data_IF_857668750215
#
_entry.id   IF_857668750215
#
_cell.length_a   1.000
_cell.length_b   1.000
_cell.length_c   1.000
_cell.angle_alpha   90.00
_cell.angle_beta   90.00
_cell.angle_gamma   90.00
#
_symmetry.space_group_name_H-M   'P 1'
#
loop_
_entity.id
_entity.type
_entity.pdbx_description
1 polymer ?
#
# COMPACT_ATOMS: atom_id res chain seq x y z
N UNK A 1 11.13 -6.62 -16.59
CA UNK A 1 10.71 -5.69 -16.20
C UNK A 1 9.40 -5.60 -15.83
N UNK A 2 8.66 -5.35 -14.36
CA UNK A 2 7.86 -5.71 -13.99
C UNK A 2 6.66 -4.93 -14.78
N UNK A 3 5.55 -5.19 -15.06
CA UNK A 3 4.61 -4.39 -16.13
C UNK A 3 4.13 -3.42 -14.44
N UNK A 4 4.10 -2.82 -14.36
CA UNK A 4 3.60 -1.39 -13.69
C UNK A 4 2.41 -0.73 -14.02
N UNK A 5 1.26 -1.61 -13.64
CA UNK A 5 -0.18 -1.24 -13.66
C UNK A 5 -0.44 0.37 -12.54
N UNK A 6 -0.29 1.10 -13.62
CA UNK A 6 -1.36 2.27 -12.66
C UNK A 6 -2.16 1.77 -11.64
N UNK A 7 -1.85 2.58 -10.48
CA UNK A 7 -2.93 2.25 -9.12
C UNK A 7 -3.64 3.43 -8.74
N UNK A 8 -4.68 3.70 -7.90
CA UNK A 8 -5.12 4.78 -7.53
C UNK A 8 -4.99 4.96 -6.58
N UNK A 9 -4.96 3.76 -5.62
CA UNK A 9 -4.86 3.39 -3.93
C UNK A 9 -3.68 2.70 -3.70
N UNK A 10 -3.39 3.04 -2.38
CA UNK A 10 -2.34 2.12 -1.55
C UNK A 10 -2.94 1.88 -0.16
N UNK A 11 -2.94 0.51 0.08
CA UNK A 11 -3.23 0.45 1.40
C UNK A 11 -2.79 -1.01 2.28
N UNK A 12 -1.72 -0.53 3.72
CA UNK A 12 -0.77 -1.52 3.59
C UNK A 12 -1.05 -1.85 5.32
N UNK A 13 -1.17 -3.30 5.39
CA UNK A 13 -1.17 -3.81 6.97
C UNK A 13 -0.15 -3.79 7.51
N UNK A 14 0.61 -3.00 8.02
CA UNK A 14 2.12 -3.23 8.61
C UNK A 14 2.26 -3.84 9.33
N UNK A 15 3.21 -5.18 9.78
CA UNK A 15 2.96 -6.03 10.50
C UNK A 15 2.34 -6.90 9.96
N UNK A 16 1.16 -6.71 9.36
CA UNK A 16 -0.10 -8.26 9.69
C UNK A 16 -0.05 -8.64 8.36
N UNK A 17 -1.00 -9.85 8.12
CA UNK A 17 -1.54 -10.10 6.87
C UNK A 17 -2.24 -9.64 5.70
N UNK A 18 -2.90 -10.31 5.29
CA UNK A 18 -3.51 -9.22 4.38
C UNK A 18 -4.81 -9.86 4.34
N UNK A 19 -5.64 -8.15 4.33
CA UNK A 19 -6.57 -7.94 5.78
C UNK A 19 -7.72 -7.04 4.72
N UNK A 20 -9.28 -7.21 5.21
CA UNK A 20 -10.14 -6.01 4.77
C UNK A 20 -10.53 -5.32 5.99
N UNK A 21 -10.53 -3.75 5.97
CA UNK A 21 -11.18 -2.81 7.01
C UNK A 21 -11.58 -2.08 6.09
N UNK A 22 -12.49 -1.09 7.02
CA UNK A 22 -12.52 -0.12 6.23
C UNK A 22 -13.51 -0.34 4.85
N UNK A 23 -13.79 -1.19 4.38
CA UNK A 23 -13.87 -1.49 2.90
C UNK A 23 -13.09 -1.56 1.63
N UNK A 24 -11.95 -1.21 2.31
CA UNK A 24 -10.60 -1.73 1.63
C UNK A 24 -9.74 -2.89 1.57
N UNK A 25 -9.27 -3.81 0.98
CA UNK A 25 -8.71 -4.92 0.52
C UNK A 25 -6.97 -4.19 1.53
N UNK A 26 -6.75 -4.42 2.42
CA UNK A 26 -4.66 -4.52 2.90
C UNK A 26 -4.19 -5.28 2.42
N UNK A 27 -2.83 -4.97 1.86
CA UNK A 27 -2.19 -5.95 1.22
C UNK A 27 -1.30 -6.48 2.63
N UNK A 28 -0.83 -7.83 2.45
CA UNK A 28 0.04 -7.88 3.70
C UNK A 28 1.52 -7.24 4.28
N UNK A 29 2.41 -7.31 5.45
CA UNK A 29 3.06 -7.20 5.68
C UNK A 29 3.45 -7.54 6.73
N UNK A 30 3.88 -9.22 6.48
CA UNK A 30 4.35 -9.82 7.75
C UNK A 30 5.67 -10.16 7.73
N UNK A 31 6.10 -10.08 6.44
CA UNK A 31 7.74 -10.25 6.60
C UNK A 31 8.66 -9.88 7.14
N UNK A 32 9.51 -10.18 8.14
CA UNK A 32 10.36 -10.19 9.10
C UNK A 32 11.89 -9.88 8.65
N UNK A 33 12.05 -9.31 7.26
CA UNK A 33 13.03 -9.04 7.23
C UNK A 33 13.35 -7.25 7.10
N UNK A 34 14.51 -7.11 6.80
CA UNK A 34 14.65 -5.83 6.50
C UNK A 34 14.34 -4.90 5.63
N UNK A 35 13.89 -5.80 4.57
CA UNK A 35 13.35 -5.32 2.85
C UNK A 35 12.12 -6.24 2.67
N UNK A 36 11.40 -5.70 2.03
CA UNK A 36 10.26 -6.57 1.54
C UNK A 36 9.90 -5.71 0.36
N UNK A 37 9.29 -6.22 -1.20
CA UNK A 37 8.45 -5.63 -1.84
C UNK A 37 7.94 -6.32 -2.58
N UNK A 38 6.86 -6.00 -3.33
CA UNK A 38 5.88 -6.46 -4.00
C UNK A 38 5.87 -5.61 -4.81
N UNK A 39 6.57 -6.78 -6.31
CA UNK A 39 7.06 -5.73 -7.87
C UNK A 39 5.63 -4.77 -8.38
N UNK A 40 5.84 -3.46 -8.69
CA UNK A 40 5.11 -2.72 -8.57
C UNK A 40 4.12 -2.22 -8.34
N UNK A 41 3.90 -2.40 -7.14
CA UNK A 41 2.97 -1.60 -5.89
C UNK A 41 3.61 -0.81 -5.11
N UNK A 42 4.63 -1.57 -3.87
CA UNK A 42 5.01 -0.90 -3.48
C UNK A 42 6.44 -1.96 -2.31
N UNK A 43 6.97 -1.24 -1.40
CA UNK A 43 7.99 -2.23 -0.94
C UNK A 43 8.35 -1.32 0.66
N UNK A 44 9.04 -1.81 1.79
CA UNK A 44 9.63 -1.20 2.56
C UNK A 44 10.94 -1.20 2.95
N UNK A 45 12.08 -0.20 3.15
CA UNK A 45 13.02 -0.80 3.92
C UNK A 45 13.36 -0.35 5.39
N UNK A 46 14.21 -1.13 6.72
CA UNK A 46 14.00 -0.79 8.04
C UNK A 46 15.24 -1.57 8.09
N UNK A 47 16.43 -0.56 9.01
CA UNK A 47 17.20 0.08 9.07
C UNK A 47 17.84 0.12 10.63
N UNK A 48 19.28 0.02 11.31
CA UNK A 48 19.68 0.16 12.33
C UNK A 48 19.52 -0.74 13.31
N UNK A 49 19.89 -1.36 14.59
CA UNK A 49 19.54 -1.80 15.51
C UNK A 49 18.79 -1.89 16.60
N UNK A 50 18.15 -2.62 17.08
CA UNK A 50 18.01 -2.56 18.70
C UNK A 50 18.66 -2.48 19.95
N UNK A 51 18.22 -1.26 20.66
CA UNK A 51 19.57 -1.20 21.91
C UNK A 51 19.10 -2.80 22.79
N UNK A 52 18.49 -3.39 23.00
CA UNK A 52 18.09 -4.72 23.35
C UNK A 52 18.79 -6.12 22.91
N UNK A 53 19.95 -6.12 23.61
CA UNK A 53 20.70 -7.37 22.81
C UNK A 53 20.15 -8.76 23.16
N UNK A 54 18.90 -8.82 23.52
CA UNK A 54 17.91 -9.69 23.07
C UNK A 54 16.55 -10.07 21.99
N UNK A 55 17.03 -8.65 21.65
CA UNK A 55 15.98 -8.55 20.30
C UNK A 55 16.52 -8.99 19.01
N UNK A 56 15.42 -9.95 18.52
CA UNK A 56 15.93 -10.48 17.41
C UNK A 56 14.60 -10.52 16.09
N UNK A 57 15.18 -11.06 14.64
CA UNK A 57 13.81 -10.84 13.77
C UNK A 57 12.32 -10.97 13.96
N UNK A 58 11.95 -11.49 14.92
CA UNK A 58 10.04 -11.07 15.46
C UNK A 58 10.44 -10.01 16.07
N UNK A 59 11.05 -9.07 16.30
CA UNK A 59 10.77 -8.14 17.26
C UNK A 59 10.16 -7.00 15.71
N UNK A 60 10.62 -7.16 14.27
CA UNK A 60 10.39 -6.36 13.47
C UNK A 60 9.01 -6.38 13.30
N UNK A 61 7.85 -7.31 13.87
CA UNK A 61 6.64 -7.22 13.43
C UNK A 61 6.21 -7.26 15.23
N UNK A 62 4.94 -6.22 15.50
CA UNK A 62 4.62 -6.71 16.95
C UNK A 62 3.02 -6.98 16.53
N UNK A 63 2.73 -7.36 17.83
CA UNK A 63 1.28 -7.75 18.30
C UNK A 63 0.77 -7.41 19.32
N UNK A 64 -0.32 -6.66 19.31
CA UNK A 64 -1.05 -6.40 20.72
C UNK A 64 -1.04 -7.51 21.56
N UNK A 65 -0.76 -7.06 22.81
CA UNK A 65 -0.69 -7.44 24.25
C UNK A 65 -1.92 -8.58 24.28
N UNK A 66 -1.76 -9.87 24.89
CA UNK A 66 -2.97 -11.07 24.84
C UNK A 66 -3.77 -10.49 25.63
N UNK A 67 -5.37 -10.10 26.32
CA UNK A 67 -5.77 -10.15 27.11
C UNK A 67 -7.06 -8.48 26.57
N UNK A 68 -6.87 -7.90 25.38
CA UNK A 68 -7.42 -6.83 24.67
C UNK A 68 -8.35 -7.55 23.71
N UNK A 69 -9.29 -7.52 23.67
CA UNK A 69 -10.88 -7.92 22.49
C UNK A 69 -10.73 -7.11 21.31
N UNK A 70 -9.97 -6.80 20.19
CA UNK A 70 -9.80 -6.38 19.50
C UNK A 70 -10.42 -7.50 18.62
N UNK A 71 -11.47 -6.62 17.53
CA UNK A 71 -11.82 -7.37 16.29
C UNK A 71 -11.03 -7.99 15.11
N UNK A 72 -11.47 -9.21 14.53
CA UNK A 72 -10.11 -9.79 14.00
C UNK A 72 -10.08 -8.99 12.25
N UNK A 73 -11.07 -7.94 12.20
CA UNK A 73 -10.52 -7.28 11.02
C UNK A 73 -10.07 -5.80 11.41
N UNK A 74 -8.94 -5.63 12.72
CA UNK A 74 -8.97 -4.77 13.27
C UNK A 74 -7.33 -4.15 12.42
N UNK A 75 -7.30 -3.36 11.98
CA UNK A 75 -5.86 -2.84 11.73
C UNK A 75 -4.20 -2.52 12.63
N UNK A 76 -5.23 -2.47 13.81
CA UNK A 76 -4.51 -1.84 15.13
C UNK A 76 -3.93 -3.51 15.69
N UNK A 77 -4.15 -4.45 15.85
CA UNK A 77 -3.67 -6.09 15.95
C UNK A 77 -1.90 -6.00 15.74
N UNK A 78 -1.68 -5.51 14.36
CA UNK A 78 -0.51 -5.80 14.58
C UNK A 78 0.26 -4.20 14.07
N UNK A 79 1.97 -4.35 14.40
CA UNK A 79 2.66 -3.13 13.80
C UNK A 79 3.55 -3.74 13.10
N UNK A 80 4.35 -3.00 12.05
CA UNK A 80 5.56 -2.85 11.52
C UNK A 80 6.54 -2.03 12.66
N UNK A 81 7.72 -2.23 13.34
CA UNK A 81 8.29 -1.96 13.72
C UNK A 81 9.67 -2.13 13.39
N UNK A 82 10.98 -0.60 13.69
CA UNK A 82 11.70 -0.84 13.08
C UNK A 82 12.64 -0.31 14.17
N UNK A 83 14.23 -0.38 14.21
CA UNK A 83 14.86 0.00 15.43
C UNK A 83 15.67 1.52 15.24
N UNK A 84 15.54 2.02 14.04
CA UNK A 84 16.31 3.56 13.82
C UNK A 84 15.58 4.10 12.44
N UNK A 85 15.52 3.37 11.08
CA UNK A 85 14.95 3.97 10.04
C UNK A 85 13.82 3.14 9.87
N UNK A 86 12.63 3.12 9.16
CA UNK A 86 11.50 2.17 8.02
C UNK A 86 11.02 3.86 7.18
N UNK A 87 11.43 3.09 5.75
CA UNK A 87 10.88 3.74 4.65
C UNK A 87 9.90 3.17 4.23
N UNK A 88 8.89 3.40 4.16
CA UNK A 88 7.60 2.75 2.68
C UNK A 88 7.41 3.72 1.42
N UNK A 89 7.97 2.57 0.16
CA UNK A 89 7.56 3.04 -1.02
C UNK A 89 6.30 3.11 -1.44
N UNK A 90 5.59 3.45 -1.63
CA UNK A 90 4.26 3.68 -3.23
C UNK A 90 4.82 3.39 -4.49
N UNK A 91 4.83 2.37 -5.02
CA UNK A 91 4.75 2.24 -6.83
C UNK A 91 3.56 2.46 -7.25
N UNK A 92 4.10 2.64 -8.74
CA UNK A 92 2.82 2.86 -9.67
C UNK A 92 1.72 3.79 -9.56
N UNK A 93 1.55 4.64 -8.24
CA UNK A 93 0.68 5.43 -8.51
C UNK A 93 0.51 6.41 -9.71
N UNK A 94 -0.83 6.53 -9.68
CA UNK A 94 -0.49 7.75 -10.66
C UNK A 94 -0.42 9.18 -10.44
N UNK A 95 -0.10 9.81 -11.20
CA UNK A 95 0.25 11.28 -10.64
C UNK A 95 -0.57 12.08 -10.41
N UNK A 96 -0.51 12.53 -9.26
CA UNK A 96 -1.89 13.44 -8.21
C UNK A 96 -1.48 13.77 -7.22
N UNK A 97 -3.12 14.45 -6.52
CA UNK A 97 -2.90 15.01 -5.55
C UNK A 97 -3.62 13.72 -4.15
N UNK A 98 -3.22 13.27 -3.02
CA UNK A 98 -3.34 12.08 -2.23
C UNK A 98 -3.37 12.62 -1.35
N UNK A 99 -4.71 11.88 0.21
CA UNK A 99 -4.38 11.81 1.19
C UNK A 99 -3.48 10.20 1.84
N UNK A 100 -2.68 10.55 2.61
CA UNK A 100 -1.86 9.72 2.83
C UNK A 100 -2.16 9.84 4.54
N UNK A 101 -3.03 8.46 5.17
CA UNK A 101 -3.53 8.16 6.58
C UNK A 101 -2.33 7.36 7.01
N UNK A 102 -2.01 7.26 8.06
CA UNK A 102 -0.81 7.17 8.90
C UNK A 102 -1.50 6.28 9.97
N UNK A 103 -1.91 4.87 9.97
CA UNK A 103 -2.48 4.57 11.41
C UNK A 103 -1.69 4.00 13.02
N UNK A 104 -1.64 4.32 13.70
CA UNK A 104 -0.69 3.98 14.82
C UNK A 104 -1.44 4.00 15.65
N UNK A 105 -1.22 2.81 16.66
CA UNK A 105 -1.62 2.35 17.88
C UNK A 105 -0.20 2.23 18.89
N UNK A 106 -0.08 2.29 20.42
CA UNK A 106 0.81 2.16 21.17
C UNK A 106 0.60 0.56 21.29
N UNK A 107 1.15 -0.21 20.87
CA UNK A 107 0.97 -1.56 21.61
C UNK A 107 2.35 -2.45 22.54
N UNK A 108 3.18 -2.20 21.95
CA UNK A 108 4.21 -2.32 22.74
C UNK A 108 4.47 -1.64 24.53
N UNK A 109 4.31 -0.87 24.39
CA UNK A 109 4.24 -0.35 25.99
C UNK A 109 2.47 0.13 26.41
N UNK A 110 2.09 -1.08 26.46
CA UNK A 110 0.82 -1.24 26.91
C UNK A 110 0.44 -1.16 28.15
N UNK A 111 1.60 -1.98 29.47
CA UNK A 111 1.41 -2.57 30.47
C UNK A 111 1.56 -1.51 31.80
N UNK A 112 0.95 -0.75 32.24
CA UNK A 112 0.38 -0.69 33.78
C UNK A 112 -1.12 0.02 33.72
N UNK A 113 -1.62 -0.01 34.74
CA UNK A 113 -2.86 0.08 34.99
C UNK A 113 -3.31 1.69 34.93
N UNK A 114 -2.48 2.59 34.83
CA UNK A 114 -1.95 3.91 35.37
C UNK A 114 -1.25 4.54 34.03
N UNK A 115 -0.85 4.26 32.81
CA UNK A 115 0.05 4.19 31.38
C UNK A 115 0.99 4.85 31.93
N UNK A 116 1.56 4.42 33.53
CA UNK A 116 2.73 4.79 33.91
C UNK A 116 4.13 4.09 33.50
N UNK A 117 4.08 3.28 32.59
CA UNK A 117 5.36 2.82 32.16
C UNK A 117 6.30 3.94 31.66
N UNK A 118 7.56 4.04 31.68
CA UNK A 118 8.29 5.08 31.72
C UNK A 118 8.81 5.04 30.61
N UNK A 119 8.44 4.17 29.85
CA UNK A 119 8.98 3.80 28.31
C UNK A 119 7.75 4.74 27.06
N UNK A 120 8.37 5.81 26.60
CA UNK A 120 8.01 6.45 25.70
C UNK A 120 8.76 6.09 24.54
N UNK A 121 8.08 6.32 23.49
CA UNK A 121 8.81 6.25 21.54
C UNK A 121 8.39 7.13 20.95
N UNK A 122 9.63 7.91 20.81
CA UNK A 122 9.59 9.73 19.76
C UNK A 122 10.27 9.56 18.67
N UNK A 123 9.45 9.78 17.33
CA UNK A 123 10.35 9.27 15.70
C UNK A 123 9.58 10.51 14.99
N UNK A 124 10.53 10.75 14.43
CA UNK A 124 9.96 11.81 13.47
C UNK A 124 9.06 11.49 12.04
N UNK A 125 8.42 11.53 11.18
CA UNK A 125 7.94 11.46 10.34
C UNK A 125 7.86 12.12 9.08
N UNK A 126 7.91 11.74 7.91
CA UNK A 126 8.13 12.48 6.40
C UNK A 126 7.65 11.94 5.07
N UNK A 127 7.16 12.84 4.53
CA UNK A 127 6.44 12.19 3.33
C UNK A 127 6.95 12.72 2.02
N UNK A 128 7.50 12.34 0.84
CA UNK A 128 8.03 13.15 0.23
C UNK A 128 9.26 14.26 0.73
N UNK A 129 10.20 13.73 1.49
CA UNK A 129 11.18 14.26 2.21
C UNK A 129 11.30 15.71 2.77
N UNK A 130 9.63 15.95 3.18
CA UNK A 130 9.35 16.73 4.00
C UNK A 130 8.61 16.42 5.29
N UNK A 131 9.42 16.45 6.46
CA UNK A 131 8.85 16.91 8.11
C UNK A 131 7.81 17.14 8.30
N UNK A 132 6.76 16.00 8.56
CA UNK A 132 4.85 15.96 8.60
C UNK A 132 5.05 16.24 10.55
N UNK A 133 6.00 15.25 10.94
CA UNK A 133 5.60 15.20 12.12
C UNK A 133 7.06 15.05 12.74
N UNK A 134 6.98 15.77 13.87
CA UNK A 134 8.63 16.13 14.64
C UNK A 134 8.03 15.20 16.23
N UNK A 135 9.12 14.70 16.64
CA UNK A 135 9.32 14.08 17.78
C UNK A 135 7.50 13.33 18.29
N UNK A 136 7.36 12.96 17.32
CA UNK A 136 5.64 12.21 17.67
C UNK A 136 6.08 11.12 18.75
N UNK A 137 5.11 11.11 19.76
CA UNK A 137 4.58 10.24 20.84
C UNK A 137 3.68 9.67 20.35
N UNK A 138 3.05 8.41 20.25
CA UNK A 138 2.14 8.16 20.07
C UNK A 138 0.94 8.15 21.24
N UNK A 139 1.39 7.46 22.46
CA UNK A 139 1.10 7.77 23.83
C UNK A 139 0.63 9.34 24.27
N UNK A 140 1.35 10.18 23.73
CA UNK A 140 0.51 11.44 24.41
C UNK A 140 -0.70 11.66 22.80
N UNK A 141 -0.58 10.65 22.55
CA UNK A 141 -2.00 11.40 20.92
C UNK A 141 -2.72 10.46 21.21
N UNK A 142 -2.90 9.36 21.45
CA UNK A 142 -3.62 8.04 21.45
C UNK A 142 -3.84 8.14 23.17
N UNK A 143 -5.38 8.70 23.98
CA UNK A 143 -5.32 9.12 25.06
C UNK A 143 -5.27 7.88 26.15
N UNK A 144 -5.46 6.29 25.30
CA UNK A 144 -5.04 5.03 26.12
C UNK A 144 -4.44 3.94 25.22
N UNK A 145 -3.92 2.61 26.09
CA UNK A 145 -3.37 2.03 25.55
C UNK A 145 -4.09 0.89 24.68
N UNK A 146 -3.62 0.88 23.15
CA UNK A 146 -4.06 -0.03 22.13
C UNK A 146 -4.87 0.85 21.25
N UNK A 147 -5.22 1.86 21.56
CA UNK A 147 -6.57 3.07 20.74
C UNK A 147 -5.54 3.33 19.59
N UNK A 148 -6.56 3.52 18.87
CA UNK A 148 -6.22 4.09 17.19
C UNK A 148 -6.03 5.49 17.29
N UNK A 149 -4.50 5.76 17.16
CA UNK A 149 -4.76 7.64 16.37
C UNK A 149 -4.70 7.46 14.98
N UNK A 150 -5.12 8.37 14.20
CA UNK A 150 -4.45 8.01 12.76
C UNK A 150 -4.14 9.84 12.69
N UNK A 151 -3.23 10.04 12.11
CA UNK A 151 -2.70 11.31 11.20
C UNK A 151 -3.07 11.28 9.84
N UNK A 152 -3.48 12.50 9.09
CA UNK A 152 -4.06 12.50 7.11
C UNK A 152 -2.87 14.05 6.89
N UNK A 153 -2.38 13.10 6.00
CA UNK A 153 -1.53 14.59 5.19
C UNK A 153 -1.56 14.61 3.85
N UNK A 154 -1.66 15.44 3.34
CA UNK A 154 -1.67 15.77 1.53
C UNK A 154 -0.37 15.59 0.92
N UNK A 155 -0.51 14.62 -0.23
CA UNK A 155 0.78 14.44 -0.93
C UNK A 155 0.64 14.29 -2.24
N UNK A 156 1.94 14.75 -2.52
CA UNK A 156 1.80 14.68 -4.32
C UNK A 156 2.35 13.78 -4.84
N UNK A 157 1.98 13.01 -5.38
CA UNK A 157 3.05 11.58 -6.39
C UNK A 157 3.18 12.19 -7.89
N UNK A 158 4.53 12.62 -7.95
CA UNK A 158 5.02 12.78 -9.71
C UNK A 158 5.48 11.56 -10.26
N UNK A 159 6.74 12.13 -10.59
CA UNK A 159 7.47 10.94 -11.52
C UNK A 159 8.63 10.33 -10.61
N UNK A 160 8.23 10.52 -9.33
CA UNK A 160 8.99 9.47 -8.22
C UNK A 160 7.62 8.93 -7.51
N UNK A 161 8.61 7.34 -6.95
CA UNK A 161 8.13 6.69 -5.76
C UNK A 161 7.12 7.92 -4.66
N UNK A 162 6.00 7.47 -4.09
CA UNK A 162 5.77 7.65 -3.12
C UNK A 162 6.17 7.40 -1.41
N UNK A 163 7.44 8.36 -0.91
CA UNK A 163 7.94 7.95 0.26
C UNK A 163 7.48 8.30 1.44
N UNK A 164 7.51 7.62 2.51
CA UNK A 164 6.58 7.50 3.60
C UNK A 164 8.12 7.43 4.65
N UNK A 165 8.58 8.21 5.26
CA UNK A 165 9.57 7.55 6.15
C UNK A 165 9.48 8.35 7.35
N UNK A 166 9.55 6.87 8.07
CA UNK A 166 10.05 7.03 9.72
C UNK A 166 11.26 6.80 10.19
N UNK A 167 11.70 8.08 11.15
CA UNK A 167 13.06 8.08 12.01
C UNK A 167 12.96 8.25 13.07
N UNK A 168 13.73 7.68 13.61
CA UNK A 168 13.95 7.44 15.59
C UNK A 168 15.25 8.54 15.44
N UNK A 169 15.95 9.76 16.08
CA UNK A 169 16.46 10.59 15.98
C UNK A 169 17.19 9.92 17.63
N UNK A 170 17.64 8.99 18.20
CA UNK A 170 17.53 8.39 19.53
C UNK A 170 17.04 9.44 20.66
N UNK A 171 15.75 9.49 20.49
CA UNK A 171 14.52 10.10 21.55
C UNK A 171 13.23 9.11 22.32
N UNK A 172 13.21 9.32 23.10
CA UNK A 172 12.00 8.51 24.01
C UNK A 172 12.90 7.54 24.80
N UNK A 173 12.18 6.09 25.45
CA UNK A 173 12.78 5.90 26.65
C UNK A 173 14.04 4.63 26.50
N UNK A 174 15.08 5.27 27.10
CA UNK A 174 16.53 4.53 26.40
C UNK A 174 17.01 3.17 27.76
N UNK A 175 16.59 3.42 28.32
CA UNK A 175 17.34 2.87 29.59
C UNK A 175 15.91 1.73 30.24
N UNK A 176 14.52 2.11 29.97
CA UNK A 176 13.56 0.95 30.66
C UNK A 176 13.56 -0.15 29.84
N UNK A 177 13.14 -1.23 30.39
CA UNK A 177 12.32 -2.64 29.38
C UNK A 177 11.45 -2.53 29.04
N UNK A 178 10.87 -2.74 27.97
CA UNK A 178 11.80 -3.44 26.68
C UNK A 178 12.93 -2.17 26.01
N UNK A 179 14.00 -2.48 25.85
CA UNK A 179 14.61 -1.80 25.10
C UNK A 179 14.96 -1.06 23.76
N UNK A 180 13.43 -1.08 23.17
CA UNK A 180 12.95 -1.25 21.91
C UNK A 180 13.27 0.19 21.43
N UNK A 181 14.19 0.69 20.60
CA UNK A 181 14.00 2.22 20.24
C UNK A 181 13.22 2.46 18.60
N UNK A 182 12.79 3.20 18.07
CA UNK A 182 12.79 3.46 16.67
C UNK A 182 10.70 3.79 16.87
N UNK A 183 10.51 3.47 14.91
CA UNK A 183 8.92 3.81 14.41
C UNK A 183 8.45 2.88 14.66
N UNK A 184 6.90 3.19 15.31
CA UNK A 184 6.13 1.96 14.84
C UNK A 184 5.26 2.78 14.45
N UNK A 185 4.29 0.98 13.45
CA UNK A 185 3.27 2.25 12.27
C UNK A 185 2.45 0.58 12.06
N UNK A 186 0.96 0.60 12.49
CA UNK A 186 -0.03 -0.20 12.15
C UNK A 186 -0.62 -0.27 10.72
N UNK A 187 -1.00 0.54 10.27
CA UNK A 187 -1.02 0.47 8.99
C UNK A 187 -1.02 1.86 8.22
N UNK A 188 -0.56 1.98 6.30
CA UNK A 188 -0.99 3.13 5.57
C UNK A 188 -2.10 2.83 4.72
N UNK A 189 -2.55 3.92 4.43
CA UNK A 189 -3.66 3.93 3.34
C UNK A 189 -3.30 5.46 2.28
N UNK A 190 -3.73 5.23 1.22
CA UNK A 190 -2.98 6.11 0.19
C UNK A 190 -4.28 6.27 -0.83
N UNK A 191 -4.97 7.66 -0.60
CA UNK A 191 -6.28 7.58 -1.24
C UNK A 191 -6.08 9.29 -2.16
N UNK A 192 -6.97 8.66 -3.25
CA UNK A 192 -6.62 9.73 -4.62
C UNK A 192 -7.52 10.70 -3.61
N UNK A 193 -7.22 12.32 -4.12
CA UNK A 193 -8.19 13.47 -3.61
C UNK A 193 -8.40 13.76 -5.00
N UNK A 194 -9.11 12.87 -6.23
CA UNK A 194 -9.60 12.77 -7.75
C UNK A 194 -10.55 11.68 -7.56
N UNK A 195 -11.11 12.61 -8.57
CA UNK A 195 -12.23 11.19 -9.14
C UNK A 195 -11.37 10.23 -9.60
N UNK A 196 -11.66 8.72 -9.25
CA UNK A 196 -10.79 7.83 -10.00
C UNK A 196 -12.41 7.36 -10.78
N UNK A 197 -11.32 7.20 -12.68
CA UNK A 197 -12.10 7.23 -13.45
C UNK A 197 -11.61 5.77 -13.74
N UNK A 198 -12.31 4.85 -13.15
CA UNK A 198 -12.56 3.47 -13.71
C UNK A 198 -12.54 3.02 -14.80
N UNK A 199 -11.24 2.44 -15.56
CA UNK A 199 -11.26 2.70 -16.87
C UNK A 199 -12.15 1.54 -17.47
N UNK A 200 -13.34 1.52 -16.89
CA UNK A 200 -14.45 0.76 -17.19
C UNK A 200 -15.10 1.16 -18.47
N UNK A 201 -15.07 0.58 -19.68
CA UNK A 201 -15.56 0.85 -20.82
C UNK A 201 -17.02 1.06 -20.23
N UNK A 202 -17.83 2.38 -20.89
CA UNK A 202 -18.79 2.14 -20.59
C UNK A 202 -19.75 0.76 -21.97
N UNK A 203 -21.15 0.21 -21.17
CA UNK A 203 -21.96 -0.68 -22.09
C UNK A 203 -21.70 -0.37 -23.82
N UNK A 204 -22.25 0.94 -23.89
CA UNK A 204 -22.18 1.64 -25.00
C UNK A 204 -20.73 1.57 -25.78
N UNK A 205 -20.03 2.07 -25.50
CA UNK A 205 -18.61 1.55 -25.92
C UNK A 205 -18.18 0.02 -25.97
N UNK A 206 -18.38 -0.99 -25.02
CA UNK A 206 -18.33 -2.23 -25.67
C UNK A 206 -19.36 -2.51 -26.78
N UNK A 207 -20.49 -2.10 -26.62
CA UNK A 207 -21.47 -2.32 -27.62
C UNK A 207 -20.90 -2.15 -28.92
N UNK A 208 -20.19 -0.52 -28.77
CA UNK A 208 -19.84 -0.07 -30.25
C UNK A 208 -18.99 -0.84 -31.02
N UNK A 209 -17.70 -1.56 -29.97
CA UNK A 209 -16.46 -2.10 -30.82
C UNK A 209 -16.99 -3.58 -31.05
N UNK A 210 -17.68 -3.88 -30.11
CA UNK A 210 -18.54 -5.39 -30.72
C UNK A 210 -19.25 -5.21 -31.86
N UNK A 211 -19.64 -4.27 -32.09
CA UNK A 211 -20.27 -4.06 -33.34
C UNK A 211 -19.61 -3.78 -34.87
N UNK A 212 -18.43 -2.97 -34.43
CA UNK A 212 -17.21 -2.48 -35.59
C UNK A 212 -16.53 -3.76 -35.79
N UNK A 213 -16.02 -4.24 -34.97
CA UNK A 213 -15.63 -5.71 -35.29
C UNK A 213 -16.23 -6.70 -36.07
N UNK A 214 -17.62 -6.83 -36.24
CA UNK A 214 -18.23 -7.54 -36.77
C UNK A 214 -18.74 -6.62 -37.81
N UNK A 215 -18.83 -5.54 -38.36
CA UNK A 215 -19.03 -5.18 -39.19
C UNK A 215 -17.93 -5.19 -40.08
N UNK A 216 -17.24 -4.77 -39.72
CA UNK A 216 -15.06 -4.26 -40.23
C UNK A 216 -15.42 -5.26 -41.40
N UNK A 217 -14.81 -6.32 -41.14
CA UNK A 217 -14.75 -7.26 -42.08
C UNK A 217 -15.55 -7.26 -43.21
N UNK A 218 -17.30 -7.13 -43.15
CA UNK A 218 -18.26 -7.26 -43.80
C UNK A 218 -18.04 -6.46 -45.02
N UNK A 219 -17.79 -5.29 -44.14
CA UNK A 219 -17.04 -3.76 -45.02
C UNK A 219 -16.03 -4.31 -46.12
N UNK A 220 -14.85 -4.85 -45.35
CA UNK A 220 -13.46 -4.86 -46.13
C UNK A 220 -13.92 -6.19 -47.31
N UNK A 221 -14.80 -7.40 -46.93
CA UNK A 221 -15.49 -8.05 -48.28
C UNK A 221 -16.23 -7.63 -49.33
N UNK A 222 -16.95 -6.12 -48.98
CA UNK A 222 -17.78 -5.48 -50.04
C UNK A 222 -16.94 -4.84 -50.56
N UNK A 223 -16.33 -3.86 -49.95
CA UNK A 223 -15.21 -2.98 -50.74
C UNK A 223 -14.52 -4.06 -51.50
N UNK A 224 -13.73 -5.09 -51.10
CA UNK A 224 -13.06 -6.29 -52.30
C UNK A 224 -13.73 -7.08 -53.18
N UNK A 225 -14.68 -6.85 -53.12
CA UNK A 225 -15.86 -7.43 -54.20
C UNK A 225 -16.36 -6.36 -54.88
N UNK A 226 -16.37 -5.34 -54.85
CA UNK A 226 -17.09 -4.03 -55.81
C UNK A 226 -15.75 -3.50 -56.78
N UNK A 227 -14.08 -3.65 -55.67
CA UNK A 227 -13.02 -3.61 -56.75
C UNK A 227 -12.73 -4.83 -57.71
N UNK A 228 -13.48 -6.05 -57.97
CA UNK A 228 -13.19 -6.82 -58.31
C UNK A 228 -12.22 -7.75 -57.90
N UNK A 229 -11.62 -7.79 -57.11
CA UNK A 229 -10.40 -8.69 -56.51
C UNK A 229 -10.81 -9.87 -56.35
N UNK A 230 -12.09 -10.33 -56.29
CA UNK A 230 -12.94 -11.87 -56.13
C UNK A 230 -13.30 -12.15 -57.25
N UNK A 231 -12.57 -12.08 -58.36
CA UNK A 231 -12.78 -12.71 -59.83
C UNK A 231 -12.39 -14.62 -60.15
N UNK A 232 -13.45 -14.78 -60.65
CA UNK A 232 -13.79 -16.01 -60.79
C UNK A 232 -12.57 -17.06 -60.99
N UNK A 233 -12.12 -18.16 -60.65
CA UNK A 233 -11.49 -19.53 -61.23
C UNK A 233 -12.54 -20.22 -61.19
N UNK A 234 -12.94 -20.24 -63.10
CA UNK A 234 -13.87 -21.17 -63.54
C UNK A 234 -13.53 -22.48 -63.69
N UNK A 235 -14.26 -23.39 -62.83
CA UNK A 235 -14.31 -25.01 -62.95
C UNK A 235 -14.60 -25.11 -64.40
N UNK A 236 -13.22 -24.98 -65.52
CA UNK A 236 -13.97 -25.78 -66.29
C UNK A 236 -14.25 -27.48 -66.60
N UNK A 237 -15.30 -27.56 -66.50
CA UNK A 237 -15.71 -28.86 -66.84
C UNK A 237 -15.65 -29.71 -67.97
N UNK A 238 -14.80 -30.64 -67.84
CA UNK A 238 -14.32 -31.58 -69.32
C UNK A 238 -15.76 -32.08 -69.70
N UNK A 239 -16.34 -32.42 -70.59
CA UNK A 239 -17.16 -33.22 -71.35
C UNK A 239 -16.73 -34.37 -71.44
N UNK A 240 -17.23 -35.43 -71.11
CA UNK A 240 -17.16 -37.17 -72.25
C UNK A 240 -16.67 -36.62 -73.63
N UNK A 241 -15.92 -37.55 -74.28
CA UNK A 241 -15.75 -38.19 -75.45
C UNK A 241 -14.93 -39.65 -75.03
#
# INVERSE_FOLDING_TARGET
MALCFADHSLFINCGGARTVAEGNQYDEDNAKNRFYSIPGKWAYSCSGDFLSSVANSSDYVKNTTCGVSISEESLYKTARFCPVSLTYYGFCLEKGNYTVELHFAEIIYTQDEDYSSLGTRIFDVYIQGERKLKDFNIKEKAQSPNEAWIEKFPAIVDDHPLEIHFFWAGKGSLNNPPLLNGPLISAISVTPNYKVHDGKLSAAQITGITIGCAFAPLLLLAFIWKMGWLGNRELRGETIS
#
